data_IF_177546849257
#
_entry.id   IF_177546849257
#
_cell.length_a   1.000
_cell.length_b   1.000
_cell.length_c   1.000
_cell.angle_alpha   90.00
_cell.angle_beta   90.00
_cell.angle_gamma   90.00
#
_symmetry.space_group_name_H-M   'P 1'
#
loop_
_entity.id
_entity.type
_entity.pdbx_description
1 polymer ?
#
# COMPACT_ATOMS: atom_id res chain seq x y z
N UNK A 1 -3.85 10.01 -19.60
CA UNK A 1 -4.27 9.44 -18.48
C UNK A 1 -4.63 10.87 -17.80
N UNK A 2 -6.21 11.06 -16.98
CA UNK A 2 -6.94 12.32 -16.83
C UNK A 2 -6.69 12.45 -15.66
N UNK A 3 -5.59 13.69 -15.00
CA UNK A 3 -5.47 14.32 -14.07
C UNK A 3 -5.70 15.22 -13.70
N UNK A 4 -6.55 15.32 -12.59
CA UNK A 4 -7.09 16.96 -12.06
C UNK A 4 -6.76 17.22 -10.57
N UNK A 5 -6.67 18.13 -9.90
CA UNK A 5 -6.33 18.30 -8.76
C UNK A 5 -6.96 18.98 -7.91
N UNK A 6 -7.85 18.69 -7.02
CA UNK A 6 -8.49 18.41 -5.68
C UNK A 6 -9.33 20.05 -5.81
N UNK A 7 -8.86 20.67 -6.01
CA UNK A 7 -9.73 22.06 -6.02
C UNK A 7 -10.65 21.80 -7.51
N UNK A 8 -9.98 21.55 -8.95
CA UNK A 8 -10.56 21.76 -10.39
C UNK A 8 -12.24 20.97 -9.99
N UNK A 9 -12.96 21.11 -11.12
CA UNK A 9 -13.47 20.85 -11.71
C UNK A 9 -13.64 19.04 -12.10
N UNK A 10 -14.70 18.43 -11.89
CA UNK A 10 -15.16 17.22 -12.07
C UNK A 10 -14.98 16.66 -13.72
N UNK A 11 -13.93 15.85 -13.60
CA UNK A 11 -14.59 15.77 -15.14
C UNK A 11 -15.86 14.42 -15.53
N UNK A 12 -16.21 14.80 -16.18
CA UNK A 12 -17.92 13.43 -16.50
C UNK A 12 -17.52 12.71 -17.04
N UNK A 13 -16.77 12.68 -17.83
CA UNK A 13 -16.82 11.91 -19.25
C UNK A 13 -14.72 11.84 -19.20
N UNK A 14 -14.38 10.73 -19.89
CA UNK A 14 -13.27 10.36 -21.13
C UNK A 14 -13.15 11.72 -22.48
N UNK A 15 -11.81 12.87 -21.90
CA UNK A 15 -11.33 13.29 -22.95
C UNK A 15 -11.37 12.80 -24.24
N UNK A 16 -11.73 13.35 -25.35
CA UNK A 16 -11.93 13.03 -27.25
C UNK A 16 -10.28 12.47 -27.33
N UNK A 17 -9.58 13.32 -26.89
CA UNK A 17 -8.02 13.23 -26.72
C UNK A 17 -7.51 12.00 -26.87
N UNK A 18 -7.87 11.33 -25.51
CA UNK A 18 -7.56 10.30 -24.53
C UNK A 18 -7.73 9.22 -25.48
N UNK A 19 -6.64 8.67 -26.58
CA UNK A 19 -6.93 7.16 -27.52
C UNK A 19 -6.08 6.39 -26.44
N UNK A 20 -7.05 5.24 -26.17
CA UNK A 20 -6.30 4.27 -25.54
C UNK A 20 -6.27 2.77 -26.52
N UNK A 21 -5.10 2.96 -26.77
CA UNK A 21 -4.85 1.51 -27.62
C UNK A 21 -4.59 0.54 -27.32
N UNK A 22 -5.65 -0.64 -27.28
CA UNK A 22 -5.94 -2.18 -26.63
C UNK A 22 -5.37 -3.13 -28.28
N UNK A 23 -4.52 -4.04 -28.01
CA UNK A 23 -4.11 -4.71 -28.96
C UNK A 23 -5.05 -6.61 -28.97
N UNK A 24 -5.71 -6.58 -27.78
CA UNK A 24 -6.20 -8.04 -27.40
C UNK A 24 -7.70 -8.22 -28.02
N UNK A 25 -8.42 -8.89 -28.41
CA UNK A 25 -9.96 -9.43 -28.53
C UNK A 25 -11.08 -8.21 -27.49
N UNK A 26 -12.06 -8.30 -28.37
CA UNK A 26 -12.79 -7.27 -28.68
C UNK A 26 -13.66 -7.70 -27.10
N UNK A 27 -13.63 -8.71 -27.46
CA UNK A 27 -14.80 -9.33 -25.93
C UNK A 27 -14.42 -9.88 -24.83
N UNK A 28 -13.15 -9.78 -24.87
CA UNK A 28 -12.03 -10.09 -23.17
C UNK A 28 -11.59 -8.16 -23.06
N UNK A 29 -11.99 -7.08 -23.59
CA UNK A 29 -11.54 -5.93 -23.77
C UNK A 29 -12.85 -5.52 -23.16
N UNK A 30 -13.98 -5.62 -23.67
CA UNK A 30 -15.14 -5.50 -22.99
C UNK A 30 -16.05 -6.27 -21.80
N UNK A 31 -15.47 -7.33 -21.31
CA UNK A 31 -15.74 -8.27 -20.44
C UNK A 31 -14.91 -7.04 -18.96
N UNK A 32 -13.90 -6.79 -19.50
CA UNK A 32 -12.73 -6.72 -18.52
C UNK A 32 -13.32 -4.81 -18.34
N UNK A 33 -13.99 -4.43 -18.84
CA UNK A 33 -13.90 -3.14 -18.74
C UNK A 33 -15.76 -3.13 -18.00
N UNK A 34 -16.58 -3.75 -18.52
CA UNK A 34 -17.42 -3.86 -17.52
C UNK A 34 -17.34 -4.31 -16.41
N UNK A 35 -16.08 -5.41 -15.82
CA UNK A 35 -16.33 -5.27 -14.58
C UNK A 35 -15.35 -4.02 -13.96
N UNK A 36 -14.91 -3.85 -14.84
CA UNK A 36 -14.10 -2.13 -13.81
C UNK A 36 -15.48 -1.06 -13.93
N UNK A 37 -16.41 -0.88 -14.55
CA UNK A 37 -17.59 -0.32 -14.53
C UNK A 37 -18.35 -0.76 -13.20
N UNK A 38 -18.73 -2.08 -13.03
CA UNK A 38 -19.16 -2.55 -11.82
C UNK A 38 -18.83 -2.13 -10.39
N UNK A 39 -17.38 -2.30 -10.45
CA UNK A 39 -16.63 -1.78 -9.02
C UNK A 39 -16.98 -0.82 -9.01
N UNK A 40 -16.41 0.07 -10.14
CA UNK A 40 -16.75 1.28 -10.16
C UNK A 40 -18.16 1.77 -9.72
N UNK A 41 -19.22 1.43 -10.03
CA UNK A 41 -20.46 1.37 -9.68
C UNK A 41 -20.66 1.11 -7.72
N UNK A 42 -20.02 0.27 -7.48
CA UNK A 42 -20.11 -0.21 -6.09
C UNK A 42 -19.46 1.18 -5.04
N UNK A 43 -17.87 1.26 -5.81
CA UNK A 43 -17.44 2.13 -4.93
C UNK A 43 -17.00 2.88 -6.25
N UNK A 44 -17.65 4.86 -5.59
CA UNK A 44 -16.31 5.60 -6.91
C UNK A 44 -14.56 5.67 -6.36
N UNK A 45 -14.37 5.25 -5.77
CA UNK A 45 -12.98 5.62 -5.33
C UNK A 45 -12.47 4.45 -5.31
N UNK A 46 -10.65 4.52 -5.90
CA UNK A 46 -10.18 3.29 -5.81
C UNK A 46 -8.93 3.22 -5.69
N UNK A 47 -8.03 2.56 -5.42
CA UNK A 47 -6.31 2.44 -5.37
C UNK A 47 -6.18 1.60 -6.40
N UNK A 48 -5.22 1.58 -7.47
CA UNK A 48 -4.67 1.01 -8.58
C UNK A 48 -4.35 -0.30 -7.85
N UNK A 49 -4.09 -0.94 -6.67
CA UNK A 49 -3.58 -1.84 -6.18
C UNK A 49 -4.60 -2.65 -5.96
N UNK A 50 -5.83 -1.99 -5.01
CA UNK A 50 -6.74 -2.49 -4.65
C UNK A 50 -7.65 -3.10 -5.96
N UNK A 51 -7.96 -2.24 -7.18
CA UNK A 51 -8.22 -3.08 -8.53
C UNK A 51 -7.70 -3.81 -9.27
N UNK A 52 -6.56 -3.90 -9.04
CA UNK A 52 -5.49 -4.78 -9.47
C UNK A 52 -5.74 -6.70 -8.64
N UNK A 53 -6.32 -6.27 -7.33
CA UNK A 53 -7.03 -7.94 -6.75
C UNK A 53 -8.00 -8.15 -7.22
N UNK A 54 -9.02 -7.59 -7.70
CA UNK A 54 -10.14 -7.84 -8.29
C UNK A 54 -9.86 -8.95 -9.73
N UNK A 55 -8.73 -8.62 -10.20
CA UNK A 55 -8.63 -9.06 -11.54
C UNK A 55 -7.11 -10.30 -11.47
N UNK A 56 -7.45 -11.50 -12.38
CA UNK A 56 -6.51 -12.14 -12.23
C UNK A 56 -5.09 -11.27 -13.14
N UNK A 57 -4.28 -12.23 -12.38
CA UNK A 57 -2.47 -11.45 -12.74
C UNK A 57 -2.22 -10.96 -14.45
N UNK A 58 -3.11 -11.91 -15.15
CA UNK A 58 -2.88 -12.29 -16.67
C UNK A 58 -2.92 -11.11 -17.30
N UNK A 59 -4.32 -10.35 -16.54
CA UNK A 59 -5.47 -9.51 -17.31
C UNK A 59 -5.03 -7.43 -16.70
N UNK A 60 -3.68 -7.86 -15.76
CA UNK A 60 -3.63 -6.48 -14.81
C UNK A 60 -3.10 -5.49 -15.93
N UNK A 61 -2.28 -5.96 -16.62
CA UNK A 61 -1.97 -4.63 -17.83
C UNK A 61 -2.96 -4.34 -18.44
N UNK A 62 -4.17 -5.17 -18.98
CA UNK A 62 -5.48 -4.32 -19.82
C UNK A 62 -6.03 -3.56 -18.64
N UNK A 63 -6.52 -4.56 -17.96
CA UNK A 63 -6.86 -3.22 -16.66
C UNK A 63 -6.44 -2.15 -16.34
N UNK A 64 -5.23 -1.88 -16.49
CA UNK A 64 -4.12 -0.74 -15.78
C UNK A 64 -4.83 -0.36 -17.09
N UNK A 65 -4.67 -0.15 -18.35
CA UNK A 65 -4.70 0.46 -19.84
C UNK A 65 -6.56 0.78 -19.46
N UNK A 66 -7.52 -0.05 -19.24
CA UNK A 66 -9.00 0.50 -19.38
C UNK A 66 -9.24 1.45 -18.50
N UNK A 67 -8.83 1.58 -17.30
CA UNK A 67 -8.66 2.34 -16.04
C UNK A 67 -8.57 3.63 -16.76
N UNK A 68 -8.25 4.45 -17.59
CA UNK A 68 -7.91 5.45 -18.38
C UNK A 68 -9.05 5.61 -18.63
N UNK A 69 -9.89 4.72 -19.16
CA UNK A 69 -10.90 5.04 -19.83
C UNK A 69 -12.36 5.33 -19.03
N UNK A 70 -12.45 4.74 -17.62
CA UNK A 70 -13.71 4.93 -16.68
C UNK A 70 -13.13 5.46 -15.94
N UNK A 71 -11.85 6.03 -15.63
CA UNK A 71 -11.52 6.86 -14.01
C UNK A 71 -10.23 8.11 -14.26
N UNK A 72 -10.90 8.82 -13.42
CA UNK A 72 -9.54 10.75 -13.20
C UNK A 72 -8.32 9.95 -12.24
N UNK A 73 -7.05 10.36 -12.53
CA UNK A 73 -6.75 10.28 -11.04
C UNK A 73 -6.43 11.52 -10.32
N UNK A 74 -6.81 11.98 -8.81
CA UNK A 74 -6.38 13.17 -8.19
C UNK A 74 -4.97 13.69 -8.05
N UNK A 75 -4.04 14.07 -8.23
CA UNK A 75 -2.49 14.55 -8.47
C UNK A 75 -2.05 14.67 -6.87
N UNK A 76 -2.98 16.02 -6.44
CA UNK A 76 -3.32 16.48 -4.70
C UNK A 76 -4.37 15.94 -3.94
N UNK A 77 -4.28 16.66 -2.94
CA UNK A 77 -5.33 16.36 -1.44
C UNK A 77 -5.45 15.61 -1.11
N UNK A 78 -6.45 15.28 -0.22
CA UNK A 78 -6.86 13.93 0.43
C UNK A 78 -6.70 12.80 -0.39
N UNK A 79 -7.36 12.46 -1.31
CA UNK A 79 -7.44 11.33 -2.71
C UNK A 79 -6.40 11.19 -3.32
N UNK A 80 -4.86 12.09 -3.06
CA UNK A 80 -3.72 12.16 -4.05
C UNK A 80 -3.61 10.60 -4.96
N UNK A 81 -3.75 10.44 -5.89
CA UNK A 81 -3.13 9.17 -6.40
C UNK A 81 -4.03 8.23 -6.44
N UNK A 82 -5.43 8.28 -5.83
CA UNK A 82 -6.53 7.18 -6.14
C UNK A 82 -7.30 7.49 -7.07
N UNK A 83 -7.73 6.52 -7.93
CA UNK A 83 -8.46 6.56 -9.47
C UNK A 83 -10.35 6.66 -8.73
N UNK A 84 -10.54 7.95 -9.53
CA UNK A 84 -12.14 7.95 -9.39
C UNK A 84 -13.03 7.61 -10.71
N UNK A 85 -13.96 7.57 -10.43
CA UNK A 85 -15.17 7.23 -11.31
C UNK A 85 -15.29 8.63 -11.90
N UNK A 86 -15.44 8.74 -13.69
CA UNK A 86 -15.60 9.97 -13.98
C UNK A 86 -17.16 10.14 -13.54
N UNK A 87 -17.24 11.72 -13.39
CA UNK A 87 -19.00 12.05 -12.80
C UNK A 87 -18.96 11.90 -11.00
N UNK A 88 -17.91 11.61 -10.53
CA UNK A 88 -18.33 10.95 -9.10
C UNK A 88 -17.28 12.05 -8.03
N UNK A 89 -18.04 12.91 -7.82
CA UNK A 89 -17.46 13.96 -7.12
C UNK A 89 -17.63 13.57 -5.47
N UNK A 90 -15.94 13.31 -4.82
CA UNK A 90 -15.07 12.82 -3.52
C UNK A 90 -15.82 13.82 -2.53
N UNK A 91 -15.66 15.12 -2.83
CA UNK A 91 -15.84 16.11 -1.45
C UNK A 91 -17.24 16.84 -1.64
N UNK A 92 -18.62 15.85 -2.35
CA UNK A 92 -20.39 16.11 -2.32
C UNK A 92 -20.37 14.43 -1.82
N UNK A 93 -19.54 13.27 -1.71
CA UNK A 93 -20.35 12.57 -1.32
C UNK A 93 -19.53 12.26 0.32
N UNK A 94 -20.35 12.37 1.62
CA UNK A 94 -19.88 12.07 2.91
C UNK A 94 -18.90 11.00 2.95
N UNK A 95 -19.63 9.60 2.68
CA UNK A 95 -19.33 8.33 2.18
C UNK A 95 -17.64 7.69 2.00
N UNK A 96 -17.25 9.13 0.53
CA UNK A 96 -16.15 9.12 0.21
C UNK A 96 -15.32 9.16 1.32
N UNK A 97 -15.12 9.85 2.20
CA UNK A 97 -14.16 10.10 3.32
C UNK A 97 -13.64 8.77 3.83
N UNK A 98 -14.52 7.60 3.94
CA UNK A 98 -13.86 6.43 4.35
C UNK A 98 -12.91 5.77 3.62
N UNK A 99 -12.92 6.32 2.32
CA UNK A 99 -12.48 5.56 1.20
C UNK A 99 -10.95 6.68 0.83
N UNK A 100 -10.58 7.58 2.05
CA UNK A 100 -9.43 8.33 1.40
C UNK A 100 -8.24 7.87 1.89
N UNK A 101 -7.24 7.91 1.41
CA UNK A 101 -5.95 6.79 1.00
C UNK A 101 -4.95 7.72 2.45
N UNK A 102 -4.32 6.31 3.14
CA UNK A 102 -3.20 6.96 4.34
C UNK A 102 -2.03 6.32 3.56
N UNK A 103 -1.05 7.62 3.42
CA UNK A 103 0.47 7.37 2.99
C UNK A 103 1.43 7.31 4.31
N UNK A 104 1.79 5.75 4.35
CA UNK A 104 2.81 5.77 5.29
C UNK A 104 4.32 6.03 4.45
N UNK A 105 5.01 6.95 4.95
CA UNK A 105 6.25 7.08 4.27
C UNK A 105 7.42 6.43 5.41
N UNK A 106 7.72 5.25 5.32
CA UNK A 106 9.36 4.60 5.87
C UNK A 106 10.18 4.52 5.42
N UNK A 107 11.51 5.66 6.30
CA UNK A 107 12.71 5.69 5.63
C UNK A 107 13.20 4.56 5.05
N UNK A 108 14.02 4.22 4.31
CA UNK A 108 14.82 3.12 3.48
C UNK A 108 15.86 2.80 4.59
N UNK A 109 16.42 3.29 5.68
CA UNK A 109 17.26 2.62 6.48
C UNK A 109 16.12 1.48 7.09
N UNK A 110 15.14 2.27 7.46
CA UNK A 110 14.21 1.19 8.51
C UNK A 110 13.83 -0.08 7.88
N UNK A 111 13.16 0.18 6.90
CA UNK A 111 12.54 -1.15 5.96
C UNK A 111 13.88 -1.64 5.75
N UNK A 112 15.09 -1.65 5.57
CA UNK A 112 16.06 -2.52 5.70
C UNK A 112 16.56 -3.29 6.43
N UNK A 113 16.61 -2.63 7.94
CA UNK A 113 16.38 -3.06 9.50
C UNK A 113 15.30 -4.16 9.52
N UNK A 114 13.94 -3.90 9.32
CA UNK A 114 12.83 -4.68 9.11
C UNK A 114 13.45 -5.99 8.47
N UNK A 115 13.37 -5.71 6.94
CA UNK A 115 14.00 -7.17 6.43
C UNK A 115 14.76 -8.10 7.01
N UNK A 116 15.78 -7.24 7.87
CA UNK A 116 16.97 -8.19 8.12
C UNK A 116 16.45 -9.01 9.43
N UNK A 117 15.38 -8.53 10.01
CA UNK A 117 14.83 -8.69 11.33
C UNK A 117 13.96 -9.76 10.74
N UNK A 118 13.39 -9.88 10.23
CA UNK A 118 12.51 -11.18 9.71
C UNK A 118 13.14 -11.99 8.47
N UNK A 119 14.27 -11.87 7.84
CA UNK A 119 15.26 -12.83 7.07
C UNK A 119 15.49 -13.52 8.43
N UNK A 120 16.19 -13.40 9.52
CA UNK A 120 16.86 -13.90 10.62
C UNK A 120 15.77 -14.56 11.27
N UNK A 121 14.88 -14.07 11.84
CA UNK A 121 13.20 -14.12 11.94
C UNK A 121 13.14 -16.06 11.33
N UNK A 122 12.75 -15.82 10.26
CA UNK A 122 12.45 -16.70 8.90
C UNK A 122 13.93 -17.87 9.32
N UNK A 123 14.82 -17.74 9.47
CA UNK A 123 16.02 -18.39 9.05
C UNK A 123 16.28 -19.38 10.79
N UNK A 124 15.37 -18.55 11.52
CA UNK A 124 15.36 -18.92 13.24
C UNK A 124 14.39 -20.27 13.23
N UNK A 125 12.88 -20.16 12.58
CA UNK A 125 12.13 -20.56 12.60
C UNK A 125 12.10 -22.15 11.46
N UNK A 126 12.48 -21.24 10.54
CA UNK A 126 12.78 -22.18 9.39
C UNK A 126 13.31 -23.22 9.98
N UNK A 127 14.68 -23.02 10.43
CA UNK A 127 15.86 -23.80 10.82
C UNK A 127 15.91 -24.78 11.71
N UNK A 128 14.69 -24.70 12.67
CA UNK A 128 14.04 -25.76 13.76
C UNK A 128 14.33 -27.37 13.65
N UNK A 129 14.46 -27.69 12.40
CA UNK A 129 14.29 -29.08 12.19
C UNK A 129 15.08 -29.98 11.31
N UNK A 130 16.44 -29.87 12.01
CA UNK A 130 17.17 -30.95 12.50
C UNK A 130 18.61 -30.59 13.48
N UNK A 131 18.67 -31.71 13.60
CA UNK A 131 20.23 -32.20 14.51
C UNK A 131 20.70 -31.36 15.93
N UNK A 132 20.33 -32.84 16.86
CA UNK A 132 21.31 -32.20 18.03
C UNK A 132 22.80 -32.13 17.95
N UNK A 133 23.27 -31.77 19.14
CA UNK A 133 24.87 -32.18 19.55
C UNK A 133 25.66 -31.23 19.58
N UNK A 134 26.17 -30.49 20.71
CA UNK A 134 27.47 -30.53 21.03
C UNK A 134 28.22 -29.27 20.94
N UNK A 135 28.45 -28.60 21.68
CA UNK A 135 30.25 -27.64 21.34
C UNK A 135 30.51 -26.52 22.89
N UNK A 136 30.03 -26.81 24.24
CA UNK A 136 30.25 -26.45 25.29
C UNK A 136 31.79 -25.50 24.78
N UNK A 137 32.43 -24.36 24.60
CA UNK A 137 33.47 -23.68 24.98
C UNK A 137 33.74 -22.81 25.72
N UNK A 138 33.79 -23.37 27.21
CA UNK A 138 34.34 -22.16 27.76
C UNK A 138 35.83 -21.65 27.24
N UNK A 139 35.70 -19.91 27.37
CA UNK A 139 37.24 -19.84 27.53
C UNK A 139 36.80 -18.50 28.98
N UNK A 140 38.11 -18.60 29.42
CA UNK A 140 37.72 -17.99 30.86
C UNK A 140 38.29 -16.81 31.15
N UNK A 141 37.69 -16.03 32.19
CA UNK A 141 38.35 -14.81 32.23
C UNK A 141 39.57 -14.13 32.30
N UNK A 142 39.63 -12.82 32.09
CA UNK A 142 40.62 -12.06 32.37
C UNK A 142 39.69 -10.75 32.52
N UNK A 143 40.10 -9.73 33.34
CA UNK A 143 39.49 -8.91 34.41
C UNK A 143 40.21 -7.89 33.93
N UNK A 144 39.70 -6.73 34.43
CA UNK A 144 39.94 -4.79 34.60
C UNK A 144 39.45 -4.31 33.39
N UNK A 145 38.93 -3.22 33.46
CA UNK A 145 38.29 -2.20 34.69
C UNK A 145 37.01 -1.36 34.18
N UNK A 146 36.28 -1.21 35.43
CA UNK A 146 34.77 -0.08 35.28
C UNK A 146 35.53 0.69 34.70
N UNK A 147 34.10 1.84 34.45
CA UNK A 147 33.88 3.00 35.04
C UNK A 147 32.46 3.47 35.38
N UNK A 148 32.85 3.71 36.81
CA UNK A 148 31.28 3.95 37.52
C UNK A 148 30.83 5.60 36.85
N UNK A 149 29.56 5.30 36.93
CA UNK A 149 28.47 6.15 36.25
C UNK A 149 27.30 6.12 37.12
N UNK A 150 27.41 6.87 38.14
CA UNK A 150 26.21 6.39 39.41
C UNK A 150 25.13 7.56 38.76
N UNK A 151 23.85 7.47 39.45
CA UNK A 151 22.33 8.19 39.23
C UNK A 151 21.73 8.16 37.68
N UNK A 152 20.46 8.02 37.67
CA UNK A 152 19.13 7.49 38.75
C UNK A 152 18.00 8.39 38.37
N UNK A 153 16.97 7.76 38.33
CA UNK A 153 15.39 7.91 38.56
C UNK A 153 14.45 6.76 38.17
N UNK A 154 13.79 6.49 39.52
CA UNK A 154 12.67 5.76 39.35
C UNK A 154 11.55 6.04 39.24
N UNK A 155 10.46 5.34 38.67
CA UNK A 155 9.15 5.41 38.57
C UNK A 155 8.46 6.59 37.86
N UNK A 156 6.76 5.99 37.63
CA UNK A 156 6.07 5.19 38.10
C UNK A 156 5.10 4.98 36.53
N UNK A 157 4.98 3.97 36.74
CA UNK A 157 3.72 2.82 35.74
C UNK A 157 2.58 3.86 36.75
N UNK A 158 1.48 3.47 35.60
CA UNK A 158 0.05 4.23 36.01
C UNK A 158 -0.31 5.24 35.85
N UNK A 159 -0.82 5.58 34.53
CA UNK A 159 -2.59 6.44 34.82
C UNK A 159 -2.90 6.95 33.55
N UNK A 160 -3.84 6.17 32.68
CA UNK A 160 -4.88 6.06 31.87
C UNK A 160 -6.48 5.99 31.85
N UNK A 161 -7.23 7.23 32.76
CA UNK A 161 -8.43 6.72 32.90
C UNK A 161 -9.31 6.48 31.14
N UNK A 162 -10.64 6.08 31.97
CA UNK A 162 -11.59 6.05 30.61
C UNK A 162 -11.90 6.94 29.72
#
# INVERSE_FOLDING_TARGET
>A
EVRVFYKDAIPTAKPSSLKVKVTRNSTTRDAARAGLVSLLALRGVWTKKALFRHFPWASRYLIGVLMREVTFTYVDGPYAGTRVAFGYDVRAAPLARLFQPITVRTPAAMLKRYRNIFAKAKELYDGGGDGGGNGRKKKKDSTKAAPSGRFGAKAPVDAFPA
#
